data_IF_108389877985
#
_entry.id   IF_108389877985
#
_cell.length_a   1.000
_cell.length_b   1.000
_cell.length_c   1.000
_cell.angle_alpha   90.00
_cell.angle_beta   90.00
_cell.angle_gamma   90.00
#
_symmetry.space_group_name_H-M   'P 1'
#
loop_
_entity.id
_entity.type
_entity.pdbx_description
1 polymer ?
#
# COMPACT_ATOMS: atom_id res chain seq x y z
N UNK A 1 -8.38 13.01 -7.49
CA UNK A 1 -7.82 11.99 -8.23
C UNK A 1 -7.74 10.98 -7.34
N UNK A 2 -8.85 9.38 -8.42
CA UNK A 2 -8.39 8.01 -7.53
C UNK A 2 -7.83 7.36 -8.03
N UNK A 3 -6.83 6.64 -7.43
CA UNK A 3 -5.76 4.97 -8.10
C UNK A 3 -6.61 4.04 -7.48
N UNK A 4 -6.55 2.79 -8.42
CA UNK A 4 -6.58 1.32 -8.44
C UNK A 4 -5.73 0.87 -9.01
N UNK A 5 -5.53 -0.28 -8.12
CA UNK A 5 -4.60 -1.24 -8.24
C UNK A 5 -4.83 -3.09 -7.80
N UNK A 6 -5.17 -3.54 -8.90
CA UNK A 6 -5.20 -5.10 -8.25
C UNK A 6 -4.25 -5.75 -9.13
N UNK A 7 -2.91 -6.52 -8.29
CA UNK A 7 -2.01 -7.32 -9.16
C UNK A 7 -2.27 -8.24 -8.19
N UNK A 8 -1.33 -9.72 -8.71
CA UNK A 8 -0.96 -11.18 -8.43
C UNK A 8 0.75 -10.79 -7.71
N UNK A 9 1.38 -10.30 -8.42
CA UNK A 9 2.60 -9.99 -7.53
C UNK A 9 3.27 -8.38 -8.30
N UNK A 10 3.53 -7.49 -7.11
CA UNK A 10 3.82 -6.37 -7.32
C UNK A 10 5.71 -6.72 -6.72
N UNK A 11 6.53 -5.84 -7.43
CA UNK A 11 8.03 -5.55 -6.66
C UNK A 11 7.88 -4.11 -5.90
N UNK A 12 7.45 -3.01 -6.67
CA UNK A 12 7.45 -1.74 -5.66
C UNK A 12 6.28 -1.32 -6.54
N UNK A 13 5.48 -0.31 -5.43
CA UNK A 13 4.09 0.54 -5.84
C UNK A 13 4.95 1.99 -5.12
N UNK A 14 4.28 2.96 -6.03
CA UNK A 14 4.40 4.46 -5.44
C UNK A 14 3.39 4.91 -6.12
N UNK A 15 2.09 5.42 -4.91
CA UNK A 15 1.17 6.06 -5.15
C UNK A 15 0.94 6.97 -4.80
N UNK A 16 0.44 8.23 -5.43
CA UNK A 16 0.58 9.63 -4.84
C UNK A 16 -0.85 10.20 -6.06
N UNK A 17 -2.05 10.33 -5.14
CA UNK A 17 -3.31 10.42 -5.12
C UNK A 17 -4.25 11.10 -4.10
N UNK A 18 -5.58 11.59 -4.17
CA UNK A 18 -6.07 12.28 -3.33
C UNK A 18 -6.85 10.55 -2.59
N UNK A 19 -7.20 9.64 -3.18
CA UNK A 19 -7.57 8.46 -2.75
C UNK A 19 -6.93 7.04 -3.51
N UNK A 20 -6.50 6.31 -2.63
CA UNK A 20 -5.92 4.86 -3.38
C UNK A 20 -6.43 3.93 -2.67
N UNK A 21 -6.69 2.47 -3.43
CA UNK A 21 -7.55 1.56 -3.10
C UNK A 21 -6.20 0.53 -3.96
N UNK A 22 -5.87 -0.30 -3.32
CA UNK A 22 -4.65 -1.05 -3.52
C UNK A 22 -4.71 -2.79 -2.88
N UNK A 23 -4.87 -3.59 -3.81
CA UNK A 23 -5.01 -5.13 -3.80
C UNK A 23 -3.92 -5.92 -4.32
N UNK A 24 -2.85 -6.72 -3.38
CA UNK A 24 -2.10 -7.73 -4.00
C UNK A 24 -1.80 -8.57 -3.32
N UNK A 25 -1.76 -10.33 -3.66
CA UNK A 25 -1.06 -11.27 -3.08
C UNK A 25 0.15 -11.17 -2.70
N UNK A 26 1.22 -10.74 -3.65
CA UNK A 26 2.39 -10.35 -2.85
C UNK A 26 2.89 -9.35 -3.28
N UNK A 27 3.40 -8.65 -2.41
CA UNK A 27 3.99 -7.00 -2.48
C UNK A 27 5.52 -7.26 -2.05
N UNK A 28 6.65 -6.77 -2.21
CA UNK A 28 7.65 -6.45 -1.58
C UNK A 28 8.24 -5.22 -1.23
N UNK A 29 7.97 -3.68 -1.78
CA UNK A 29 7.75 -2.87 -1.56
C UNK A 29 6.67 -1.41 -1.90
N UNK A 30 6.00 -1.30 -1.01
CA UNK A 30 4.72 -0.34 -1.36
C UNK A 30 5.45 1.38 -0.79
N UNK A 31 5.41 2.36 -1.28
CA UNK A 31 5.41 4.19 -0.76
C UNK A 31 3.92 4.50 -1.12
N UNK A 32 3.33 5.02 -0.20
CA UNK A 32 1.73 5.62 -0.11
C UNK A 32 2.11 6.96 -0.05
N UNK A 33 1.54 8.09 -0.39
CA UNK A 33 1.64 9.37 0.39
C UNK A 33 0.19 10.18 -0.44
N UNK A 34 -0.91 10.00 0.08
CA UNK A 34 -2.49 10.28 -0.16
C UNK A 34 -2.80 10.74 1.18
N UNK A 35 -4.11 11.34 0.62
CA UNK A 35 -5.23 11.61 1.87
C UNK A 35 -5.61 10.88 2.19
N UNK A 36 -6.34 9.46 1.77
CA UNK A 36 -6.46 8.44 1.72
C UNK A 36 -6.13 7.20 1.41
N UNK A 37 -5.65 6.47 2.28
CA UNK A 37 -5.08 4.87 1.30
C UNK A 37 -5.86 4.00 2.29
N UNK A 38 -5.88 2.82 0.97
CA UNK A 38 -6.76 1.48 1.84
C UNK A 38 -5.58 0.30 0.55
N UNK A 39 -5.13 -0.63 1.48
CA UNK A 39 -4.51 -1.56 1.04
C UNK A 39 -4.47 -2.55 1.71
N UNK A 40 -4.95 -3.96 0.88
CA UNK A 40 -5.17 -4.99 1.22
C UNK A 40 -4.16 -6.10 0.39
N UNK A 41 -2.80 -6.72 1.52
CA UNK A 41 -1.96 -7.35 1.02
C UNK A 41 -1.81 -8.70 1.90
N UNK A 42 -1.28 -9.93 1.13
CA UNK A 42 -1.18 -11.32 1.71
C UNK A 42 0.44 -11.12 2.46
N UNK A 43 1.23 -11.22 1.49
CA UNK A 43 2.79 -10.73 1.92
C UNK A 43 3.17 -9.28 1.83
N UNK A 44 4.00 -8.79 2.54
CA UNK A 44 4.32 -7.39 2.24
C UNK A 44 5.61 -7.43 3.00
N UNK A 45 6.28 -7.09 1.98
CA UNK A 45 7.92 -7.01 3.14
C UNK A 45 8.15 -5.57 3.65
N UNK A 46 8.21 -4.41 3.18
CA UNK A 46 8.20 -3.15 3.71
C UNK A 46 7.11 -2.27 3.20
N UNK A 47 6.52 -1.18 3.99
CA UNK A 47 5.74 -0.63 3.44
C UNK A 47 6.14 1.42 3.94
N UNK A 48 6.38 2.26 3.30
CA UNK A 48 6.45 3.39 3.48
C UNK A 48 4.65 4.09 3.32
N UNK A 49 4.31 4.77 4.36
CA UNK A 49 3.16 5.21 3.82
C UNK A 49 3.05 6.60 4.95
N UNK A 50 2.68 7.55 4.15
CA UNK A 50 2.48 9.22 4.42
C UNK A 50 1.56 9.87 4.25
N UNK A 51 0.48 9.26 4.96
CA UNK A 51 -1.36 9.57 4.77
C UNK A 51 -1.74 10.43 5.66
N UNK A 52 -2.64 10.80 5.61
CA UNK A 52 -3.86 11.35 6.78
C UNK A 52 -4.88 10.44 7.27
N UNK A 53 -4.98 9.45 6.61
CA UNK A 53 -5.56 8.33 7.05
C UNK A 53 -5.26 7.03 6.45
N UNK A 54 -4.76 6.03 6.84
CA UNK A 54 -4.11 4.70 5.94
C UNK A 54 -4.94 3.91 6.59
N UNK A 55 -5.54 2.61 5.96
CA UNK A 55 -5.98 1.15 6.23
C UNK A 55 -5.20 0.48 5.60
N UNK A 56 -4.04 -0.66 6.26
CA UNK A 56 -3.47 -1.52 5.49
C UNK A 56 -3.74 -2.85 5.99
N UNK A 57 -3.91 -3.91 5.43
CA UNK A 57 -4.33 -5.24 6.22
C UNK A 57 -3.42 -6.12 5.21
N UNK A 58 -2.44 -6.59 6.37
CA UNK A 58 -1.48 -7.68 5.69
C UNK A 58 -1.05 -8.68 6.72
N UNK A 59 -1.73 -10.45 6.21
CA UNK A 59 -1.08 -11.20 6.62
C UNK A 59 0.20 -11.81 6.82
N UNK A 60 1.17 -11.11 6.62
CA UNK A 60 2.38 -11.18 6.69
C UNK A 60 3.54 -9.57 6.19
N UNK A 61 3.75 -9.01 7.31
CA UNK A 61 4.72 -7.77 7.48
C UNK A 61 5.79 -7.74 7.85
N UNK A 62 7.03 -7.67 7.26
CA UNK A 62 8.15 -7.29 7.97
C UNK A 62 8.39 -6.04 8.44
N UNK A 63 8.03 -5.01 7.71
CA UNK A 63 8.42 -3.61 8.63
C UNK A 63 7.70 -2.90 7.43
N UNK A 64 6.45 -1.92 8.64
CA UNK A 64 6.43 -0.87 7.68
C UNK A 64 6.74 0.67 9.22
N UNK A 65 6.61 1.41 7.90
CA UNK A 65 7.25 2.86 9.04
C UNK A 65 5.44 3.82 8.28
N UNK A 66 5.45 4.49 9.25
CA UNK A 66 3.86 5.33 9.11
C UNK A 66 4.47 6.78 9.24
N UNK A 67 4.57 7.67 8.90
CA UNK A 67 4.96 9.49 8.59
C UNK A 67 4.14 10.12 8.57
#
# INVERSE_FOLDING_TARGET
LQAYAICKHMRSASVCALQAYGMCKRMRSASICDVQAYALCKHMRSASICDLQAYAICNQMRSASIL
#
